data_IF_270710439150
#
_entry.id   IF_270710439150
#
_cell.length_a   1.000
_cell.length_b   1.000
_cell.length_c   1.000
_cell.angle_alpha   90.00
_cell.angle_beta   90.00
_cell.angle_gamma   90.00
#
_symmetry.space_group_name_H-M   'P 1'
#
loop_
_entity.id
_entity.type
_entity.pdbx_description
1 polymer ?
2 non-polymer ?
3 non-polymer ?
4 water ?
#
# COMPACT_ATOMS: atom_id res chain seq x y z
N UNK A 3 -24.19 -7.00 4.07
CA UNK A 3 -25.13 -5.99 3.43
C UNK A 3 -24.47 -4.72 2.82
N UNK A 4 -23.71 -3.97 3.58
CA UNK A 4 -22.80 -3.00 2.95
C UNK A 4 -21.62 -3.76 2.35
N UNK A 5 -21.24 -3.41 1.13
CA UNK A 5 -19.94 -3.85 0.58
C UNK A 5 -18.77 -3.26 1.41
N UNK A 6 -17.83 -4.11 1.81
CA UNK A 6 -16.67 -3.65 2.59
C UNK A 6 -15.40 -3.77 1.79
N UNK A 7 -14.66 -2.68 1.66
CA UNK A 7 -13.42 -2.66 0.90
C UNK A 7 -12.28 -2.18 1.76
N UNK A 8 -11.22 -2.98 1.78
CA UNK A 8 -9.97 -2.66 2.46
C UNK A 8 -9.07 -2.12 1.42
N UNK A 9 -8.56 -0.95 1.68
CA UNK A 9 -7.60 -0.30 0.83
C UNK A 9 -6.24 -0.15 1.55
N UNK A 10 -5.20 -0.76 0.99
CA UNK A 10 -3.84 -0.72 1.53
C UNK A 10 -3.33 0.68 1.43
N UNK A 11 -2.37 1.05 2.27
CA UNK A 11 -1.84 2.38 2.32
C UNK A 11 -0.56 2.53 1.48
N UNK A 12 0.55 1.93 1.90
CA UNK A 12 1.77 2.04 1.15
C UNK A 12 1.63 1.31 -0.20
N UNK A 13 1.96 2.05 -1.27
CA UNK A 13 1.93 1.55 -2.63
C UNK A 13 0.55 1.59 -3.27
N UNK A 14 -0.42 2.14 -2.56
CA UNK A 14 -1.79 2.26 -3.09
C UNK A 14 -2.34 3.65 -2.89
N UNK A 15 -2.30 4.16 -1.64
CA UNK A 15 -2.62 5.54 -1.32
C UNK A 15 -1.41 6.45 -1.29
N UNK A 16 -0.33 5.93 -0.74
CA UNK A 16 0.87 6.68 -0.43
C UNK A 16 1.99 6.15 -1.29
N UNK A 17 2.73 7.08 -1.89
CA UNK A 17 3.80 6.75 -2.78
C UNK A 17 5.12 6.38 -2.06
N UNK A 18 5.14 5.18 -1.50
CA UNK A 18 6.26 4.62 -0.80
C UNK A 18 7.47 4.50 -1.75
N UNK A 19 7.30 3.98 -2.96
CA UNK A 19 8.41 3.73 -3.85
C UNK A 19 9.15 5.03 -4.25
N UNK A 20 8.40 6.04 -4.69
CA UNK A 20 8.97 7.32 -5.02
C UNK A 20 9.61 8.09 -3.87
N UNK A 21 8.98 8.05 -2.72
CA UNK A 21 9.47 8.78 -1.57
C UNK A 21 10.73 8.08 -1.05
N UNK A 22 10.72 6.75 -1.01
CA UNK A 22 11.91 6.01 -0.66
C UNK A 22 13.08 6.39 -1.62
N UNK A 23 12.86 6.27 -2.94
CA UNK A 23 13.97 6.48 -3.87
C UNK A 23 14.55 7.89 -3.71
N UNK A 24 13.69 8.88 -3.60
CA UNK A 24 14.14 10.24 -3.41
C UNK A 24 15.02 10.37 -2.14
N UNK A 25 14.54 9.83 -1.05
CA UNK A 25 15.24 10.03 0.21
C UNK A 25 16.52 9.22 0.24
N UNK A 26 16.51 8.05 -0.38
CA UNK A 26 17.67 7.20 -0.43
C UNK A 26 18.80 7.92 -1.20
N UNK A 27 18.47 8.39 -2.40
CA UNK A 27 19.41 9.17 -3.23
C UNK A 27 19.96 10.42 -2.53
N UNK A 28 19.13 11.18 -1.82
CA UNK A 28 19.60 12.38 -1.12
C UNK A 28 20.53 11.98 0.04
N UNK A 29 20.22 10.88 0.70
CA UNK A 29 20.99 10.53 1.87
C UNK A 29 22.29 9.80 1.53
N UNK A 30 22.25 9.00 0.46
CA UNK A 30 23.30 8.13 0.07
C UNK A 30 23.66 8.37 -1.40
N UNK A 31 24.10 9.58 -1.73
CA UNK A 31 24.32 9.97 -3.12
C UNK A 31 25.43 9.19 -3.84
N UNK A 32 26.26 8.41 -3.11
CA UNK A 32 27.38 7.67 -3.71
C UNK A 32 27.12 6.19 -3.80
N UNK A 33 25.92 5.77 -3.40
CA UNK A 33 25.50 4.39 -3.56
C UNK A 33 24.75 4.22 -4.88
N UNK A 34 24.76 3.02 -5.43
CA UNK A 34 23.87 2.69 -6.53
C UNK A 34 22.44 2.53 -5.97
N UNK A 35 21.46 2.69 -6.85
CA UNK A 35 20.04 2.67 -6.51
C UNK A 35 19.26 1.93 -7.59
N UNK A 36 18.01 1.61 -7.32
CA UNK A 36 17.16 0.90 -8.28
C UNK A 36 16.15 1.89 -8.76
N UNK A 37 16.26 2.23 -10.05
CA UNK A 37 15.29 3.09 -10.69
C UNK A 37 13.91 2.39 -10.60
N UNK A 38 12.83 3.15 -10.54
CA UNK A 38 11.49 2.54 -10.38
C UNK A 38 11.12 1.51 -11.47
N UNK A 39 11.50 1.79 -12.72
CA UNK A 39 11.21 0.88 -13.85
C UNK A 39 11.91 -0.46 -13.66
N UNK A 40 12.98 -0.47 -12.86
CA UNK A 40 13.76 -1.69 -12.56
C UNK A 40 13.38 -2.41 -11.26
N UNK A 41 12.51 -1.80 -10.47
CA UNK A 41 12.03 -2.47 -9.28
C UNK A 41 11.29 -3.79 -9.65
N UNK A 42 11.63 -4.84 -8.91
CA UNK A 42 11.00 -6.14 -8.97
C UNK A 42 10.89 -6.75 -7.58
N UNK A 43 9.68 -7.23 -7.28
CA UNK A 43 9.37 -7.88 -6.03
C UNK A 43 9.02 -6.83 -4.97
N UNK A 44 8.11 -7.19 -4.06
CA UNK A 44 7.63 -6.31 -3.01
C UNK A 44 8.75 -5.71 -2.15
N UNK A 45 9.69 -6.53 -1.71
CA UNK A 45 10.70 -6.09 -0.73
C UNK A 45 11.81 -5.26 -1.32
N UNK A 46 11.77 -3.96 -1.10
CA UNK A 46 12.80 -3.04 -1.51
C UNK A 46 14.17 -3.47 -0.91
N UNK A 47 14.17 -3.88 0.37
CA UNK A 47 15.40 -4.20 1.10
C UNK A 47 16.10 -5.39 0.46
N UNK A 48 15.33 -6.40 0.05
CA UNK A 48 15.90 -7.59 -0.59
C UNK A 48 16.51 -7.27 -1.95
N UNK A 49 15.84 -6.50 -2.81
CA UNK A 49 16.45 -6.08 -4.06
C UNK A 49 17.70 -5.20 -3.85
N UNK A 50 17.67 -4.28 -2.89
CA UNK A 50 18.81 -3.41 -2.72
C UNK A 50 19.99 -4.25 -2.14
N UNK A 51 19.66 -5.23 -1.33
CA UNK A 51 20.63 -6.12 -0.72
C UNK A 51 21.36 -7.03 -1.72
N UNK A 52 20.65 -7.40 -2.79
CA UNK A 52 21.22 -8.16 -3.92
C UNK A 52 22.09 -7.24 -4.78
N UNK A 53 21.76 -5.95 -4.82
CA UNK A 53 22.56 -4.99 -5.59
C UNK A 53 23.98 -4.82 -5.02
N UNK A 54 24.10 -4.86 -3.70
CA UNK A 54 25.34 -4.60 -2.97
C UNK A 54 25.19 -5.01 -1.49
N UNK A 55 26.23 -5.61 -0.91
CA UNK A 55 26.32 -5.79 0.54
C UNK A 55 26.18 -4.48 1.33
N UNK A 56 25.41 -4.53 2.42
CA UNK A 56 25.17 -3.33 3.22
C UNK A 56 24.03 -2.42 2.78
N UNK A 57 23.53 -2.60 1.55
CA UNK A 57 22.46 -1.75 1.01
C UNK A 57 21.10 -2.06 1.62
N UNK A 58 20.85 -3.31 1.95
CA UNK A 58 19.64 -3.62 2.68
C UNK A 58 19.47 -2.73 3.92
N UNK A 59 20.54 -2.57 4.70
CA UNK A 59 20.46 -1.92 5.98
C UNK A 59 20.30 -0.44 5.76
N UNK A 60 20.96 0.09 4.74
CA UNK A 60 20.85 1.50 4.40
C UNK A 60 19.42 1.80 3.89
N UNK A 61 18.84 0.88 3.12
CA UNK A 61 17.43 1.05 2.62
C UNK A 61 16.49 1.10 3.84
N UNK A 62 16.67 0.17 4.76
CA UNK A 62 15.84 0.09 5.96
C UNK A 62 15.90 1.35 6.76
N UNK A 63 17.08 1.97 6.84
CA UNK A 63 17.21 3.20 7.61
C UNK A 63 16.42 4.37 7.06
N UNK A 64 16.08 4.33 5.78
CA UNK A 64 15.25 5.38 5.19
C UNK A 64 13.87 5.37 5.79
N UNK A 65 13.21 4.23 5.72
CA UNK A 65 11.85 4.18 6.26
C UNK A 65 11.73 4.08 7.76
N UNK A 66 12.84 3.73 8.43
CA UNK A 66 12.90 3.87 9.88
C UNK A 66 13.07 5.33 10.35
N UNK A 67 13.38 6.27 9.47
CA UNK A 67 13.69 7.62 9.90
C UNK A 67 12.40 8.40 10.08
N UNK A 68 12.46 9.33 11.01
CA UNK A 68 11.39 10.20 11.29
C UNK A 68 10.99 10.95 10.02
N UNK A 69 9.68 11.18 9.89
CA UNK A 69 9.06 11.84 8.74
C UNK A 69 9.02 11.12 7.43
N UNK A 70 9.58 9.92 7.35
CA UNK A 70 9.44 9.14 6.15
C UNK A 70 7.97 8.89 5.75
N UNK A 71 7.20 8.32 6.65
CA UNK A 71 5.83 8.00 6.31
C UNK A 71 4.98 9.27 6.16
N UNK A 72 5.15 10.21 7.09
CA UNK A 72 4.37 11.43 7.05
C UNK A 72 4.50 12.21 5.74
N UNK A 73 5.68 12.23 5.17
CA UNK A 73 5.97 13.06 4.02
C UNK A 73 5.77 12.33 2.68
N UNK A 74 5.33 11.08 2.69
CA UNK A 74 4.88 10.45 1.45
C UNK A 74 3.76 11.27 0.74
N UNK A 75 3.94 11.43 -0.54
CA UNK A 75 2.93 12.00 -1.41
C UNK A 75 1.85 11.00 -1.74
N UNK A 76 0.62 11.46 -1.81
CA UNK A 76 -0.47 10.61 -2.30
C UNK A 76 -0.20 10.15 -3.74
N UNK A 77 -0.56 8.92 -4.08
CA UNK A 77 -0.49 8.50 -5.47
C UNK A 77 -1.62 9.23 -6.24
N UNK A 78 -1.41 9.50 -7.51
CA UNK A 78 -2.41 10.23 -8.36
C UNK A 78 -3.79 9.61 -8.26
N UNK A 79 -4.79 10.42 -7.95
CA UNK A 79 -6.20 10.00 -7.93
C UNK A 79 -6.60 9.23 -6.65
N UNK A 80 -5.64 8.91 -5.79
CA UNK A 80 -5.91 8.03 -4.61
C UNK A 80 -6.85 8.66 -3.60
N UNK A 81 -6.60 9.91 -3.27
CA UNK A 81 -7.39 10.64 -2.28
C UNK A 81 -8.81 10.87 -2.80
N UNK A 82 -8.89 11.40 -4.01
CA UNK A 82 -10.19 11.61 -4.65
C UNK A 82 -11.02 10.30 -4.78
N UNK A 83 -10.38 9.23 -5.21
CA UNK A 83 -11.06 7.96 -5.38
C UNK A 83 -11.59 7.36 -4.08
N UNK A 84 -10.75 7.34 -3.05
CA UNK A 84 -11.16 6.80 -1.76
C UNK A 84 -12.25 7.65 -1.10
N UNK A 85 -12.17 8.96 -1.25
CA UNK A 85 -13.24 9.82 -0.76
C UNK A 85 -14.54 9.51 -1.44
N UNK A 86 -14.53 9.32 -2.77
CA UNK A 86 -15.77 9.02 -3.48
C UNK A 86 -16.25 7.66 -3.11
N UNK A 87 -15.32 6.69 -3.01
CA UNK A 87 -15.66 5.33 -2.66
C UNK A 87 -16.41 5.27 -1.31
N UNK A 88 -15.86 5.95 -0.30
CA UNK A 88 -16.45 5.92 1.06
C UNK A 88 -17.85 6.61 1.07
N UNK A 89 -18.08 7.57 0.17
CA UNK A 89 -19.35 8.31 0.13
C UNK A 89 -20.45 7.49 -0.57
N UNK A 90 -20.07 6.42 -1.28
CA UNK A 90 -21.02 5.62 -2.01
C UNK A 90 -21.96 4.93 -1.04
N UNK A 91 -23.21 4.79 -1.47
CA UNK A 91 -24.21 4.07 -0.69
C UNK A 91 -23.77 2.63 -0.56
N UNK A 92 -24.10 2.02 0.58
CA UNK A 92 -23.81 0.62 0.82
C UNK A 92 -22.33 0.24 0.60
N UNK A 93 -21.41 1.13 1.02
CA UNK A 93 -19.98 0.89 0.87
C UNK A 93 -19.19 1.41 2.07
N UNK A 94 -18.50 0.53 2.77
CA UNK A 94 -17.66 0.86 3.90
C UNK A 94 -16.22 0.60 3.48
N UNK A 95 -15.40 1.64 3.63
CA UNK A 95 -14.01 1.61 3.25
C UNK A 95 -13.16 1.64 4.52
N UNK A 96 -12.21 0.72 4.61
CA UNK A 96 -11.15 0.77 5.62
C UNK A 96 -9.77 0.86 5.00
N UNK A 97 -8.91 1.63 5.63
CA UNK A 97 -7.50 1.71 5.25
C UNK A 97 -6.77 0.66 6.07
N UNK A 98 -6.16 -0.32 5.39
CA UNK A 98 -5.52 -1.46 6.04
C UNK A 98 -4.02 -1.41 5.74
N UNK A 99 -3.22 -1.24 6.78
CA UNK A 99 -1.82 -0.98 6.61
C UNK A 99 -0.98 -1.71 7.64
N UNK A 100 0.22 -2.12 7.21
CA UNK A 100 1.15 -2.91 7.99
C UNK A 100 2.26 -2.03 8.47
N UNK A 101 2.40 -1.86 9.76
CA UNK A 101 3.49 -1.05 10.25
C UNK A 101 4.82 -1.84 10.17
N UNK A 102 5.92 -1.13 10.37
CA UNK A 102 7.23 -1.75 10.30
C UNK A 102 7.56 -2.15 11.72
N UNK A 103 8.71 -2.78 11.90
CA UNK A 103 9.07 -3.42 13.17
C UNK A 103 9.40 -2.36 14.16
N UNK A 104 10.05 -1.31 13.67
CA UNK A 104 10.40 -0.16 14.47
C UNK A 104 9.19 0.77 14.57
N UNK A 105 8.69 0.96 15.79
CA UNK A 105 7.36 1.48 15.96
C UNK A 105 7.38 2.87 16.54
N UNK A 106 8.53 3.51 16.65
CA UNK A 106 8.51 4.88 17.25
C UNK A 106 7.74 5.96 16.48
N UNK A 107 7.81 5.95 15.15
CA UNK A 107 7.24 6.99 14.29
C UNK A 107 6.10 6.49 13.40
N UNK A 108 6.19 5.27 12.93
CA UNK A 108 5.41 4.81 11.80
C UNK A 108 3.89 4.82 12.12
N UNK A 109 3.48 4.19 13.23
CA UNK A 109 2.07 4.24 13.59
C UNK A 109 1.56 5.67 13.66
N UNK A 110 2.22 6.51 14.44
CA UNK A 110 1.83 7.89 14.57
C UNK A 110 1.72 8.61 13.23
N UNK A 111 2.72 8.44 12.37
CA UNK A 111 2.77 9.22 11.11
C UNK A 111 1.69 8.80 10.13
N UNK A 112 1.34 7.52 10.20
CA UNK A 112 0.32 6.96 9.33
C UNK A 112 -1.04 7.55 9.73
N UNK A 113 -1.35 7.59 11.04
CA UNK A 113 -2.55 8.31 11.50
C UNK A 113 -2.57 9.78 11.06
N UNK A 114 -1.43 10.45 11.22
CA UNK A 114 -1.33 11.87 10.87
C UNK A 114 -1.52 12.10 9.38
N UNK A 115 -1.06 11.14 8.56
CA UNK A 115 -1.14 11.25 7.11
C UNK A 115 -2.63 11.14 6.70
N UNK A 116 -3.33 10.20 7.33
CA UNK A 116 -4.71 9.95 7.01
C UNK A 116 -5.55 11.17 7.45
N UNK A 117 -5.20 11.74 8.59
CA UNK A 117 -5.89 12.94 9.06
C UNK A 117 -5.73 14.06 8.03
N UNK A 118 -4.51 14.24 7.55
CA UNK A 118 -4.10 15.30 6.64
C UNK A 118 -4.90 15.25 5.33
N UNK A 119 -4.99 14.06 4.74
CA UNK A 119 -5.64 13.90 3.44
C UNK A 119 -7.14 13.57 3.45
N UNK A 120 -7.64 12.95 4.53
CA UNK A 120 -9.00 12.49 4.61
C UNK A 120 -9.82 13.09 5.75
N UNK A 121 -9.17 13.79 6.68
CA UNK A 121 -9.87 14.46 7.75
C UNK A 121 -9.95 13.60 9.00
N UNK A 122 -10.13 14.24 10.15
CA UNK A 122 -10.22 13.53 11.45
C UNK A 122 -11.19 12.37 11.47
N UNK A 123 -12.34 12.54 10.83
CA UNK A 123 -13.37 11.52 10.90
C UNK A 123 -12.98 10.21 10.21
N UNK A 124 -12.03 10.28 9.30
CA UNK A 124 -11.58 9.09 8.62
C UNK A 124 -10.63 8.22 9.43
N UNK A 125 -10.12 8.74 10.54
CA UNK A 125 -9.22 7.95 11.40
C UNK A 125 -9.86 6.66 11.96
N UNK A 126 -11.15 6.73 12.20
CA UNK A 126 -11.95 5.59 12.60
C UNK A 126 -11.88 4.42 11.62
N UNK A 127 -11.46 4.66 10.38
CA UNK A 127 -11.48 3.65 9.29
C UNK A 127 -10.11 2.97 9.12
N UNK A 128 -9.16 3.25 10.02
CA UNK A 128 -7.82 2.65 9.92
C UNK A 128 -7.72 1.35 10.71
N UNK A 129 -7.18 0.33 10.05
CA UNK A 129 -6.79 -0.95 10.69
C UNK A 129 -5.29 -1.11 10.49
N UNK A 130 -4.54 -1.12 11.59
CA UNK A 130 -3.13 -1.46 11.57
C UNK A 130 -2.91 -2.89 11.95
N UNK A 131 -2.27 -3.65 11.06
CA UNK A 131 -2.06 -5.05 11.31
C UNK A 131 -0.97 -5.56 10.40
N UNK A 132 -0.16 -6.51 10.91
CA UNK A 132 0.79 -7.21 10.08
C UNK A 132 0.11 -8.37 9.37
N UNK A 133 -1.12 -8.72 9.73
CA UNK A 133 -1.81 -9.85 9.13
C UNK A 133 -3.17 -9.38 8.58
N UNK A 134 -3.26 -9.31 7.26
CA UNK A 134 -4.46 -8.81 6.61
C UNK A 134 -5.48 -9.88 6.43
N UNK A 135 -5.04 -11.13 6.49
CA UNK A 135 -5.97 -12.25 6.26
C UNK A 135 -6.96 -12.39 7.40
N UNK A 136 -6.68 -11.82 8.56
CA UNK A 136 -7.67 -11.85 9.65
C UNK A 136 -8.60 -10.66 9.65
N UNK A 137 -8.46 -9.77 8.67
CA UNK A 137 -9.43 -8.70 8.48
C UNK A 137 -10.42 -9.17 7.40
N UNK A 138 -11.74 -9.10 7.69
CA UNK A 138 -12.75 -9.63 6.81
C UNK A 138 -13.34 -8.49 6.03
N UNK A 139 -13.59 -8.76 4.76
CA UNK A 139 -14.10 -7.79 3.83
C UNK A 139 -14.39 -8.47 2.49
N UNK A 140 -15.06 -7.76 1.61
CA UNK A 140 -15.35 -8.29 0.26
C UNK A 140 -14.16 -8.15 -0.66
N UNK A 141 -13.45 -7.06 -0.47
CA UNK A 141 -12.30 -6.75 -1.31
C UNK A 141 -11.12 -6.19 -0.51
N UNK A 142 -9.91 -6.51 -0.98
CA UNK A 142 -8.65 -5.93 -0.49
C UNK A 142 -7.88 -5.42 -1.71
N UNK A 143 -7.61 -4.13 -1.77
CA UNK A 143 -6.84 -3.56 -2.86
C UNK A 143 -5.45 -3.26 -2.32
N UNK A 144 -4.43 -3.91 -2.87
CA UNK A 144 -3.15 -4.02 -2.22
C UNK A 144 -2.14 -4.37 -3.28
N UNK A 145 -0.98 -3.70 -3.26
CA UNK A 145 0.06 -3.90 -4.28
C UNK A 145 0.99 -5.09 -4.04
N UNK A 146 0.87 -5.75 -2.88
CA UNK A 146 1.73 -6.89 -2.59
C UNK A 146 1.07 -8.13 -3.19
N UNK A 147 1.77 -8.89 -4.04
CA UNK A 147 1.20 -10.10 -4.66
C UNK A 147 0.79 -11.24 -3.69
N UNK A 148 1.65 -11.49 -2.72
CA UNK A 148 1.50 -12.65 -1.83
C UNK A 148 1.00 -12.12 -0.49
N UNK A 149 -0.31 -12.23 -0.23
CA UNK A 149 -0.86 -11.83 1.03
C UNK A 149 -1.28 -13.08 1.81
N UNK A 150 -0.55 -13.34 2.89
CA UNK A 150 -0.78 -14.55 3.68
C UNK A 150 -0.69 -14.22 5.17
N UNK A 151 -1.09 -15.20 5.97
CA UNK A 151 -1.16 -15.05 7.40
C UNK A 151 -1.89 -16.22 8.03
N UNK A 152 -2.55 -15.94 9.14
CA UNK A 152 -3.08 -16.96 9.99
C UNK A 152 -4.37 -17.56 9.46
N UNK A 153 -5.10 -16.84 8.63
CA UNK A 153 -6.35 -17.31 8.08
C UNK A 153 -6.07 -17.88 6.70
N UNK A 154 -6.17 -19.20 6.51
CA UNK A 154 -5.88 -19.79 5.19
C UNK A 154 -6.88 -19.43 4.10
N UNK A 155 -8.10 -19.06 4.47
CA UNK A 155 -9.12 -18.72 3.50
C UNK A 155 -9.78 -17.37 3.83
N UNK A 156 -9.10 -16.27 3.47
CA UNK A 156 -9.58 -14.91 3.77
C UNK A 156 -10.93 -14.66 3.12
N UNK A 157 -11.77 -13.84 3.71
CA UNK A 157 -13.08 -13.58 3.13
C UNK A 157 -12.97 -12.66 1.89
N UNK A 158 -11.94 -11.82 1.81
CA UNK A 158 -11.84 -10.88 0.70
C UNK A 158 -11.32 -11.53 -0.59
N UNK A 159 -11.69 -10.93 -1.71
CA UNK A 159 -10.93 -11.06 -2.95
C UNK A 159 -9.80 -9.98 -3.00
N UNK A 160 -8.56 -10.43 -3.19
CA UNK A 160 -7.41 -9.56 -3.36
C UNK A 160 -7.31 -9.08 -4.79
N UNK A 161 -7.52 -7.79 -5.00
CA UNK A 161 -7.27 -7.14 -6.29
C UNK A 161 -5.90 -6.50 -6.20
N UNK A 162 -5.00 -6.93 -7.09
CA UNK A 162 -3.63 -6.43 -7.08
C UNK A 162 -3.59 -5.02 -7.65
N UNK A 163 -3.17 -4.07 -6.82
CA UNK A 163 -2.93 -2.70 -7.29
C UNK A 163 -1.56 -2.63 -7.96
N UNK A 164 -1.55 -2.13 -9.19
CA UNK A 164 -0.32 -2.06 -9.97
C UNK A 164 0.68 -1.11 -9.37
N UNK A 165 1.93 -1.57 -9.35
CA UNK A 165 3.08 -0.83 -8.90
C UNK A 165 4.28 -1.28 -9.73
N UNK A 166 5.29 -0.42 -9.84
CA UNK A 166 6.58 -0.75 -10.45
C UNK A 166 7.05 -2.16 -10.11
N UNK A 167 6.97 -2.59 -8.84
CA UNK A 167 7.57 -3.88 -8.46
C UNK A 167 6.77 -5.08 -8.98
N UNK A 168 5.49 -4.87 -9.31
CA UNK A 168 4.59 -5.96 -9.73
C UNK A 168 4.04 -5.85 -11.17
N UNK A 169 4.35 -4.78 -11.90
CA UNK A 169 3.69 -4.54 -13.16
C UNK A 169 3.98 -5.61 -14.19
N UNK A 170 5.10 -6.35 -14.05
CA UNK A 170 5.43 -7.36 -15.04
C UNK A 170 4.92 -8.70 -14.66
N UNK A 171 4.31 -8.80 -13.48
CA UNK A 171 3.96 -10.10 -12.94
C UNK A 171 2.76 -10.72 -13.62
N UNK A 172 2.90 -11.95 -14.07
CA UNK A 172 1.77 -12.69 -14.54
C UNK A 172 1.07 -13.35 -13.33
N UNK A 173 -0.20 -13.06 -13.13
CA UNK A 173 -0.97 -13.65 -12.04
C UNK A 173 -1.66 -14.92 -12.51
N UNK A 174 -2.02 -15.78 -11.58
CA UNK A 174 -2.83 -16.95 -11.87
C UNK A 174 -4.31 -16.54 -11.97
N UNK A 175 -5.00 -16.89 -13.07
CA UNK A 175 -6.46 -16.77 -13.13
C UNK A 175 -7.12 -17.36 -11.86
N UNK A 176 -8.17 -16.79 -11.27
CA UNK A 176 -8.88 -15.60 -11.73
C UNK A 176 -8.40 -14.28 -11.05
N UNK A 177 -7.15 -14.23 -10.54
CA UNK A 177 -6.66 -13.00 -9.91
C UNK A 177 -6.65 -11.81 -10.86
N UNK A 178 -6.95 -10.63 -10.33
CA UNK A 178 -7.28 -9.47 -11.16
C UNK A 178 -6.64 -8.19 -10.62
N UNK A 179 -6.50 -7.14 -11.43
CA UNK A 179 -5.74 -5.97 -11.06
C UNK A 179 -6.60 -4.75 -11.05
N UNK A 180 -6.24 -3.77 -10.23
CA UNK A 180 -6.65 -2.39 -10.44
C UNK A 180 -5.41 -1.66 -10.90
N UNK A 181 -5.47 -1.10 -12.11
CA UNK A 181 -4.28 -0.64 -12.75
C UNK A 181 -3.69 0.66 -12.17
N UNK A 182 -4.55 1.51 -11.65
CA UNK A 182 -4.19 2.78 -11.04
C UNK A 182 -5.55 3.28 -10.57
N UNK A 183 -5.60 4.43 -9.90
CA UNK A 183 -6.85 4.95 -9.43
C UNK A 183 -7.64 5.58 -10.61
N UNK A 184 -7.01 5.80 -11.76
CA UNK A 184 -7.72 6.23 -12.98
C UNK A 184 -8.49 5.10 -13.65
N UNK A 185 -8.08 3.87 -13.38
CA UNK A 185 -8.76 2.66 -13.80
C UNK A 185 -10.14 2.61 -13.09
N UNK A 186 -10.99 1.69 -13.56
CA UNK A 186 -12.40 1.66 -13.21
C UNK A 186 -12.66 0.81 -11.96
N UNK A 187 -12.39 1.44 -10.82
CA UNK A 187 -12.54 0.82 -9.53
C UNK A 187 -14.02 0.62 -9.21
N UNK A 188 -14.89 1.53 -9.64
CA UNK A 188 -16.33 1.32 -9.48
C UNK A 188 -16.82 0.00 -10.07
N UNK A 189 -16.32 -0.35 -11.26
CA UNK A 189 -16.73 -1.63 -11.87
C UNK A 189 -16.25 -2.85 -11.06
N UNK A 190 -15.08 -2.78 -10.45
CA UNK A 190 -14.61 -3.88 -9.61
C UNK A 190 -15.48 -4.01 -8.39
N UNK A 191 -15.76 -2.88 -7.74
CA UNK A 191 -16.71 -2.88 -6.59
C UNK A 191 -18.09 -3.45 -7.00
N UNK A 192 -18.67 -2.90 -8.05
CA UNK A 192 -19.99 -3.33 -8.49
C UNK A 192 -20.06 -4.81 -8.77
N UNK A 193 -18.97 -5.42 -9.25
CA UNK A 193 -18.95 -6.86 -9.52
C UNK A 193 -19.10 -7.74 -8.26
N UNK A 194 -18.87 -7.17 -7.09
CA UNK A 194 -18.98 -7.92 -5.84
C UNK A 194 -20.31 -7.66 -5.12
N UNK A 195 -21.14 -6.74 -5.64
CA UNK A 195 -22.45 -6.44 -5.02
C UNK A 195 -23.57 -7.41 -5.50
N UNK A 196 -24.58 -7.65 -4.65
CA UNK A 196 -25.75 -8.47 -5.03
C UNK A 196 -26.49 -8.02 -6.31
X LIG B 1 -20.42 4.72 2.32
X LIG C 1 1.35 -1.87 0.05
X LIG D 1 1.74 -4.29 2.74
X LIG D 1 2.01 -2.81 3.08
X LIG D 1 0.93 -2.37 4.18
X LIG D 1 1.93 -1.78 1.94
X LIG D 1 3.51 -2.82 3.73
X LIG D 1 4.33 -1.61 3.62
X LIG D 1 5.05 -1.51 4.95
X LIG D 1 6.01 -2.65 4.98
X LIG D 1 5.86 -0.22 5.04
X LIG D 1 7.13 -0.55 5.26
X LIG D 1 7.32 -2.07 5.31
X LIG D 1 8.36 -2.54 4.33
X LIG D 1 8.27 -2.20 2.96
X LIG D 1 9.24 -2.65 2.07
X LIG D 1 9.08 -2.30 0.58
X LIG D 1 10.34 -3.43 2.51
X LIG D 1 11.24 -3.89 1.79
X LIG D 1 10.41 -3.72 3.85
X LIG D 1 9.47 -3.32 4.77
X LIG D 1 9.65 -3.65 5.94
#
# INVERSE_FOLDING_TARGET
>A
GGRALRVLVNMDGVLADFEGGFLRKFRARFPDQPFIALEDRRGFWVSEQYGRLRPGLSEKAISIWESKNFFFELEPLPGAVEAVKEMASLQNTDVFICTSPIKMFKYCPYEKYAWVEKYFGPDFLEQIVLTRDKTVVSADLLIDDRPDITGAEPTPSWEHVLFTACHNQHLQLQPPRRRLHSWADDWKAILDSKRPC
>B hetero
1 MG MG
>C hetero
1 MG MG
>D hetero
1 D4M OP2 P OP1 OP3 O5' C5' C4' O4' C3' C2' C1' N1 C6 C5 C5M C4 O4 N3 C2 O2
#
